data_IF_785520187510
#
_entry.id   IF_785520187510
#
_cell.length_a   1.000
_cell.length_b   1.000
_cell.length_c   1.000
_cell.angle_alpha   90.00
_cell.angle_beta   90.00
_cell.angle_gamma   90.00
#
_symmetry.space_group_name_H-M   'P 1'
#
loop_
_entity.id
_entity.type
_entity.pdbx_description
1 polymer ?
#
# COMPACT_ATOMS: atom_id res chain seq x y z
N UNK A 1 7.18 -10.78 -19.75
CA UNK A 1 5.76 -10.66 -20.99
C UNK A 1 7.21 -10.96 -21.75
N UNK A 2 6.21 -12.09 -23.22
CA UNK A 2 7.16 -12.32 -23.92
C UNK A 2 6.00 -12.53 -25.41
N UNK A 3 6.55 -12.12 -26.64
CA UNK A 3 6.21 -12.01 -27.97
C UNK A 3 6.57 -12.90 -28.43
N UNK A 4 6.11 -14.12 -29.18
CA UNK A 4 6.59 -15.03 -29.73
C UNK A 4 5.87 -15.71 -31.05
N UNK A 5 5.91 -16.03 -32.03
CA UNK A 5 5.48 -16.35 -33.17
C UNK A 5 4.06 -17.51 -32.97
N UNK A 6 3.05 -17.32 -33.35
CA UNK A 6 1.71 -18.60 -32.98
C UNK A 6 2.25 -20.06 -32.54
N UNK A 7 3.25 -20.43 -33.81
CA UNK A 7 3.50 -21.79 -34.16
C UNK A 7 4.34 -22.24 -32.63
N UNK A 8 4.95 -21.51 -31.77
CA UNK A 8 5.95 -21.48 -30.81
C UNK A 8 5.29 -22.43 -29.70
N UNK A 9 5.95 -23.47 -29.23
CA UNK A 9 5.00 -24.49 -28.30
C UNK A 9 4.86 -23.20 -26.80
N UNK A 10 3.87 -23.41 -26.41
CA UNK A 10 3.19 -22.86 -25.15
C UNK A 10 4.26 -23.08 -24.11
N UNK A 11 4.67 -24.61 -24.07
CA UNK A 11 5.26 -24.89 -22.35
C UNK A 11 6.39 -24.81 -22.89
N UNK A 12 6.98 -24.27 -23.72
CA UNK A 12 8.46 -23.45 -23.93
C UNK A 12 9.13 -21.86 -23.62
N UNK A 13 7.47 -21.47 -23.92
CA UNK A 13 6.73 -19.62 -23.41
C UNK A 13 7.36 -19.71 -22.36
N UNK A 14 6.15 -20.61 -21.68
CA UNK A 14 6.38 -20.57 -19.82
C UNK A 14 7.14 -20.99 -19.37
N UNK A 15 8.15 -22.17 -20.01
CA UNK A 15 9.58 -22.64 -19.20
C UNK A 15 10.29 -21.46 -19.39
N UNK A 16 10.64 -20.79 -20.67
CA UNK A 16 11.13 -19.38 -20.84
C UNK A 16 11.28 -17.97 -20.17
N UNK A 17 9.85 -17.94 -19.43
CA UNK A 17 9.58 -17.01 -18.17
C UNK A 17 9.76 -17.40 -17.23
N UNK A 18 9.33 -18.53 -16.75
CA UNK A 18 9.57 -19.37 -15.19
C UNK A 18 11.38 -19.37 -15.00
N UNK A 19 12.05 -19.76 -15.83
CA UNK A 19 13.59 -19.69 -15.98
C UNK A 19 14.22 -17.71 -16.20
N UNK A 20 13.56 -16.65 -16.67
CA UNK A 20 14.11 -15.89 -16.39
C UNK A 20 13.21 -14.86 -14.95
N UNK A 21 11.79 -15.81 -14.68
CA UNK A 21 11.43 -14.99 -13.46
C UNK A 21 12.96 -15.60 -12.43
N UNK A 22 12.71 -17.41 -12.05
CA UNK A 22 13.60 -17.42 -11.16
C UNK A 22 15.29 -16.76 -10.88
N UNK A 23 15.59 -16.62 -12.57
CA UNK A 23 17.15 -15.93 -12.27
C UNK A 23 16.82 -14.30 -11.92
N UNK A 24 15.60 -13.82 -11.97
CA UNK A 24 15.82 -12.58 -11.77
C UNK A 24 15.74 -12.00 -9.93
N UNK A 25 14.47 -12.96 -10.04
CA UNK A 25 14.60 -13.07 -8.02
C UNK A 25 15.77 -13.30 -7.66
N UNK A 26 16.75 -14.54 -7.90
CA UNK A 26 18.06 -14.72 -7.91
C UNK A 26 18.66 -14.04 -7.32
N UNK A 27 18.79 -13.09 -8.75
CA UNK A 27 19.53 -12.38 -9.16
C UNK A 27 19.33 -10.52 -8.32
N UNK A 28 18.23 -10.21 -8.35
CA UNK A 28 17.82 -9.34 -7.69
C UNK A 28 16.81 -9.45 -6.65
N UNK A 29 17.49 -9.39 -4.80
CA UNK A 29 16.25 -9.43 -4.26
C UNK A 29 15.05 -8.58 -4.04
N UNK A 30 13.89 -8.87 -3.69
CA UNK A 30 13.01 -8.16 -3.79
C UNK A 30 12.77 -6.80 -3.01
N UNK A 31 13.83 -6.71 -2.19
CA UNK A 31 14.10 -5.26 -1.81
C UNK A 31 14.04 -4.16 -2.54
N UNK A 32 15.22 -4.52 -3.41
CA UNK A 32 15.63 -3.67 -4.45
C UNK A 32 14.89 -3.42 -5.39
N UNK A 33 14.08 -4.66 -5.81
CA UNK A 33 13.28 -4.45 -7.28
C UNK A 33 12.08 -3.26 -6.67
N UNK A 34 11.55 -3.22 -5.11
CA UNK A 34 11.21 -2.47 -4.39
C UNK A 34 11.39 -0.99 -4.27
N UNK A 35 12.13 -1.01 -4.38
CA UNK A 35 12.80 0.52 -4.37
C UNK A 35 13.63 1.11 -5.84
N UNK A 36 13.09 0.36 -6.82
CA UNK A 36 13.63 1.32 -8.33
C UNK A 36 12.28 1.54 -8.74
N UNK A 37 13.21 3.19 -8.63
CA UNK A 37 12.26 4.51 -9.42
C UNK A 37 12.76 4.63 -11.19
N UNK A 38 13.89 4.35 -11.20
CA UNK A 38 14.06 4.79 -12.99
C UNK A 38 13.60 3.49 -13.82
N UNK A 39 13.12 4.13 -15.03
CA UNK A 39 13.30 2.98 -16.10
C UNK A 39 14.20 2.16 -16.51
N UNK A 40 14.33 0.93 -16.56
CA UNK A 40 15.62 -0.03 -17.00
C UNK A 40 16.35 -0.13 -16.11
N UNK A 41 15.95 -0.12 -14.81
CA UNK A 41 16.77 -0.10 -13.27
C UNK A 41 17.77 -1.23 -13.59
N UNK A 42 17.19 -2.41 -14.16
CA UNK A 42 18.10 -3.72 -13.98
C UNK A 42 18.17 -3.75 -15.90
N UNK A 43 18.52 -3.21 -16.53
CA UNK A 43 18.57 -3.13 -17.76
C UNK A 43 20.10 -4.23 -17.89
N UNK A 44 21.22 -4.46 -17.03
CA UNK A 44 21.91 -5.50 -16.56
C UNK A 44 21.79 -6.74 -17.06
N UNK A 45 20.38 -7.36 -16.68
CA UNK A 45 19.72 -8.48 -17.09
C UNK A 45 19.44 -9.03 -18.26
N UNK A 46 20.02 -8.00 -19.20
CA UNK A 46 19.41 -8.15 -20.74
C UNK A 46 20.67 -9.34 -21.41
N UNK A 47 21.24 -9.32 -20.40
CA UNK A 47 22.78 -10.31 -21.01
C UNK A 47 22.03 -11.53 -20.55
N UNK A 48 21.34 -11.76 -19.43
CA UNK A 48 20.54 -13.23 -19.10
C UNK A 48 19.59 -13.39 -20.12
N UNK A 49 18.70 -12.28 -20.88
CA UNK A 49 17.82 -12.74 -21.55
C UNK A 49 18.06 -13.19 -22.94
N UNK A 50 18.77 -12.01 -23.33
CA UNK A 50 19.70 -12.65 -24.73
C UNK A 50 20.12 -14.20 -24.62
N UNK A 51 20.91 -14.07 -23.73
CA UNK A 51 21.11 -15.66 -23.56
C UNK A 51 20.21 -16.88 -23.42
N UNK A 52 19.01 -16.87 -22.81
CA UNK A 52 18.08 -18.12 -22.13
C UNK A 52 17.28 -17.83 -23.53
N UNK A 53 17.71 -16.76 -24.36
CA UNK A 53 16.80 -16.28 -25.68
C UNK A 53 16.84 -17.38 -26.98
N UNK A 54 18.28 -17.37 -26.88
CA UNK A 54 19.60 -18.05 -27.87
C UNK A 54 19.10 -19.44 -27.33
N UNK A 55 18.86 -19.97 -26.40
CA UNK A 55 18.90 -21.69 -25.61
C UNK A 55 17.38 -22.07 -26.33
N UNK A 56 16.40 -20.90 -25.74
CA UNK A 56 14.76 -21.49 -25.91
C UNK A 56 14.89 -21.61 -27.53
N UNK A 57 15.11 -20.50 -28.31
CA UNK A 57 15.17 -20.53 -29.74
C UNK A 57 15.95 -22.01 -30.53
N UNK A 58 16.58 -22.53 -30.20
CA UNK A 58 17.33 -23.69 -30.31
C UNK A 58 17.53 -25.02 -29.97
N UNK A 59 16.41 -26.02 -30.19
CA UNK A 59 15.54 -26.90 -29.64
C UNK A 59 16.61 -28.10 -29.44
N UNK A 60 18.12 -28.24 -30.09
CA UNK A 60 19.34 -29.04 -29.74
C UNK A 60 19.90 -28.64 -28.79
N UNK A 61 19.59 -27.13 -28.07
CA UNK A 61 20.43 -27.29 -27.10
C UNK A 61 19.66 -27.26 -25.54
N UNK A 62 18.70 -27.56 -26.12
CA UNK A 62 17.27 -27.57 -24.73
C UNK A 62 17.45 -28.91 -24.20
N UNK A 63 18.18 -30.15 -24.55
CA UNK A 63 17.46 -31.17 -24.33
C UNK A 63 18.10 -32.30 -23.08
N UNK A 64 18.58 -30.79 -22.27
CA UNK A 64 19.59 -31.24 -21.06
C UNK A 64 19.18 -30.88 -19.84
N UNK A 65 18.57 -29.86 -19.91
CA UNK A 65 17.91 -29.51 -18.60
C UNK A 65 16.63 -29.03 -18.52
N UNK A 66 15.82 -29.21 -19.17
CA UNK A 66 14.13 -28.39 -18.68
C UNK A 66 13.48 -29.59 -18.28
N UNK A 67 12.72 -29.67 -17.25
CA UNK A 67 12.06 -30.97 -17.17
C UNK A 67 10.20 -30.67 -17.62
N UNK A 68 10.48 -30.38 -18.71
CA UNK A 68 9.06 -30.20 -19.61
C UNK A 68 8.14 -30.49 -19.53
N UNK A 69 8.13 -32.02 -19.39
CA UNK A 69 7.23 -33.17 -18.31
C UNK A 69 6.45 -31.88 -17.39
N UNK A 70 6.83 -31.76 -16.26
CA UNK A 70 6.31 -30.62 -14.88
C UNK A 70 5.33 -29.65 -15.55
N UNK A 71 6.49 -28.76 -16.57
CA UNK A 71 5.37 -27.92 -17.26
C UNK A 71 3.97 -28.19 -18.02
N UNK A 72 4.34 -28.82 -18.57
CA UNK A 72 3.08 -29.40 -19.65
C UNK A 72 1.97 -29.92 -18.82
N UNK A 73 1.90 -30.73 -17.43
CA UNK A 73 1.51 -31.22 -16.39
C UNK A 73 0.65 -29.72 -15.60
N UNK A 74 1.72 -28.79 -15.30
CA UNK A 74 0.60 -27.95 -14.52
C UNK A 74 0.10 -26.44 -15.87
N UNK A 75 0.29 -26.72 -17.33
CA UNK A 75 -0.38 -26.07 -18.16
C UNK A 75 -1.47 -27.15 -18.16
N UNK A 76 -1.59 -28.10 -18.57
CA UNK A 76 -2.59 -29.33 -18.28
C UNK A 76 -3.84 -29.33 -17.41
N UNK A 77 -3.41 -29.05 -16.43
CA UNK A 77 -4.02 -28.43 -15.35
C UNK A 77 -4.76 -27.29 -14.95
N UNK A 78 -4.18 -26.62 -15.60
CA UNK A 78 -4.75 -24.85 -15.11
C UNK A 78 -3.94 -24.43 -16.66
N UNK A 79 -5.00 -24.23 -17.92
CA UNK A 79 -4.93 -23.63 -19.48
C UNK A 79 -4.53 -22.34 -18.85
N UNK A 80 -4.18 -22.02 -19.79
CA UNK A 80 -3.39 -20.23 -19.87
C UNK A 80 -4.86 -19.77 -20.39
N UNK A 81 -5.17 -18.82 -19.26
CA UNK A 81 -6.35 -17.31 -19.85
C UNK A 81 -6.05 -16.94 -20.65
N UNK A 82 -7.21 -16.79 -21.89
CA UNK A 82 -7.31 -16.33 -23.58
C UNK A 82 -7.71 -14.96 -23.09
N UNK A 83 -7.26 -13.79 -23.00
CA UNK A 83 -7.88 -12.62 -23.14
C UNK A 83 -8.39 -12.37 -24.52
N UNK A 84 -10.07 -12.29 -24.08
CA UNK A 84 -10.31 -11.48 -25.49
C UNK A 84 -9.98 -10.38 -26.37
N UNK A 85 -9.81 -9.86 -27.33
CA UNK A 85 -9.66 -8.87 -27.30
C UNK A 85 -10.88 -8.00 -27.48
N UNK A 86 -11.84 -8.11 -27.18
CA UNK A 86 -13.02 -7.59 -26.56
C UNK A 86 -12.95 -6.97 -24.63
N UNK A 87 -11.31 -7.48 -24.30
CA UNK A 87 -11.43 -7.23 -22.89
C UNK A 87 -10.22 -6.43 -22.70
N UNK A 88 -9.16 -6.55 -23.82
CA UNK A 88 -8.11 -5.66 -24.17
C UNK A 88 -8.99 -4.48 -24.69
N UNK A 89 -9.02 -3.19 -23.73
CA UNK A 89 -10.04 -2.45 -24.08
C UNK A 89 -9.07 -1.29 -25.33
N UNK A 90 -9.97 -0.86 -26.22
CA UNK A 90 -9.78 -0.01 -27.29
C UNK A 90 -8.97 1.19 -26.55
N UNK A 91 -7.30 1.08 -26.95
CA UNK A 91 -6.57 2.13 -26.88
C UNK A 91 -7.26 3.80 -26.63
N UNK A 92 -8.29 3.61 -27.27
CA UNK A 92 -9.01 5.20 -27.34
C UNK A 92 -10.03 5.57 -26.77
N UNK A 93 -9.51 6.25 -25.36
CA UNK A 93 -10.48 6.71 -24.14
C UNK A 93 -11.33 7.37 -24.57
N UNK A 94 -12.67 7.14 -24.52
CA UNK A 94 -13.87 7.46 -24.82
C UNK A 94 -14.78 6.18 -23.78
N UNK A 95 -15.48 6.93 -23.00
CA UNK A 95 -15.83 6.38 -21.44
C UNK A 95 -16.93 5.20 -22.46
N UNK A 96 -17.85 4.09 -21.40
CA UNK A 96 -18.60 4.02 -20.76
C UNK A 96 -19.01 2.95 -19.57
N UNK A 97 -19.44 3.28 -18.52
CA UNK A 97 -19.68 2.16 -17.63
C UNK A 97 -20.43 0.62 -17.90
N UNK A 98 -20.06 -0.48 -17.71
CA UNK A 98 -20.69 -1.41 -17.37
C UNK A 98 -19.70 -2.06 -16.55
N UNK A 99 -19.60 -2.34 -15.37
CA UNK A 99 -19.54 -3.23 -14.28
C UNK A 99 -19.94 -4.52 -14.44
N UNK A 100 -19.70 -5.06 -15.01
CA UNK A 100 -20.34 -6.65 -15.06
C UNK A 100 -19.65 -7.10 -14.04
N UNK A 101 -20.00 -7.97 -12.95
CA UNK A 101 -19.77 -8.43 -11.82
C UNK A 101 -19.47 -9.95 -11.71
N UNK A 102 -18.39 -10.17 -11.99
CA UNK A 102 -18.13 -11.81 -11.81
C UNK A 102 -17.08 -12.32 -10.14
N UNK A 103 -18.12 -12.70 -9.70
CA UNK A 103 -18.11 -13.68 -8.22
C UNK A 103 -17.40 -14.62 -8.84
N UNK A 104 -15.59 -14.90 -8.82
CA UNK A 104 -14.90 -15.99 -8.73
C UNK A 104 -13.57 -15.65 -8.08
N UNK A 105 -13.96 -16.70 -6.73
CA UNK A 105 -12.82 -16.98 -5.47
C UNK A 105 -11.31 -17.54 -6.11
N UNK A 106 -10.36 -15.71 -5.62
CA UNK A 106 -9.07 -16.43 -6.46
C UNK A 106 -8.42 -14.89 -5.13
N UNK A 107 -8.15 -15.11 -4.03
CA UNK A 107 -7.34 -14.11 -3.00
C UNK A 107 -5.93 -13.65 -3.82
N UNK A 108 -6.05 -13.01 -4.61
CA UNK A 108 -4.62 -12.52 -5.07
C UNK A 108 -4.03 -12.14 -3.86
N UNK A 109 -3.22 -12.95 -3.59
CA UNK A 109 -2.71 -12.13 -2.54
C UNK A 109 -2.14 -10.46 -2.19
N UNK A 110 -2.50 -9.86 -1.02
CA UNK A 110 -2.17 -8.06 -1.19
C UNK A 110 -0.64 -8.13 -1.27
N UNK A 111 -0.19 -7.54 -2.66
CA UNK A 111 0.95 -7.16 -2.86
C UNK A 111 0.83 -6.09 -1.57
N UNK A 112 2.04 -5.66 -0.80
CA UNK A 112 2.01 -4.37 -0.32
C UNK A 112 1.44 -2.99 -1.16
N UNK A 113 0.69 -2.90 -0.88
CA UNK A 113 0.42 -1.45 -1.81
C UNK A 113 1.22 -0.37 -0.33
N UNK A 114 2.16 -0.38 -0.95
CA UNK A 114 3.07 0.74 -0.24
C UNK A 114 2.40 2.28 -0.98
N UNK A 115 2.68 2.84 0.77
CA UNK A 115 1.86 4.27 0.25
C UNK A 115 3.22 5.02 -0.18
N UNK A 116 2.94 6.34 -1.17
CA UNK A 116 4.11 7.06 -1.13
C UNK A 116 5.20 7.56 -0.70
N UNK A 117 6.25 7.52 -0.57
CA UNK A 117 7.48 8.35 -0.04
C UNK A 117 6.69 9.36 0.83
N UNK A 118 7.03 9.53 2.55
CA UNK A 118 6.44 10.48 3.54
C UNK A 118 7.51 11.76 2.52
N UNK A 119 6.14 13.05 1.90
CA UNK A 119 6.67 14.00 2.03
C UNK A 119 6.92 14.87 2.80
N UNK A 120 7.65 15.95 2.50
CA UNK A 120 7.94 16.61 3.72
C UNK A 120 6.75 17.07 5.10
N UNK A 121 5.59 17.30 4.18
CA UNK A 121 4.16 18.07 4.51
C UNK A 121 3.62 16.90 5.53
N UNK A 122 3.56 15.26 5.38
CA UNK A 122 3.61 14.25 5.84
C UNK A 122 4.36 13.73 7.48
N UNK A 123 5.86 14.26 7.01
CA UNK A 123 6.62 14.21 8.50
C UNK A 123 6.42 14.94 9.36
N UNK A 124 5.86 16.50 8.87
CA UNK A 124 5.59 17.57 9.94
C UNK A 124 4.58 17.04 10.75
N UNK A 125 2.94 16.54 9.65
CA UNK A 125 1.78 15.98 10.01
C UNK A 125 2.00 15.36 11.69
N UNK A 126 3.17 14.17 11.02
CA UNK A 126 3.96 13.21 12.04
C UNK A 126 3.60 13.89 13.66
N UNK A 127 5.00 14.49 13.29
CA UNK A 127 5.66 15.45 14.70
C UNK A 127 4.74 16.00 15.06
N UNK A 128 4.08 16.77 14.51
CA UNK A 128 2.81 17.59 15.57
C UNK A 128 1.77 16.70 16.34
N UNK A 129 1.28 15.42 15.14
CA UNK A 129 0.11 14.15 15.89
C UNK A 129 0.89 14.06 17.31
N UNK A 130 2.19 13.21 17.17
CA UNK A 130 2.88 13.25 18.19
C UNK A 130 3.31 13.79 19.44
N UNK A 131 3.65 15.45 19.21
CA UNK A 131 3.19 16.45 20.23
C UNK A 131 2.27 16.87 21.09
N UNK A 132 0.99 16.43 19.88
CA UNK A 132 -0.51 17.02 20.67
C UNK A 132 -0.61 15.78 21.26
N UNK A 133 -0.10 14.05 21.14
CA UNK A 133 -0.67 13.15 22.14
C UNK A 133 0.16 12.97 23.31
N UNK A 134 1.68 13.84 23.31
CA UNK A 134 2.56 14.25 24.29
C UNK A 134 1.60 14.83 25.49
N UNK A 135 1.21 16.00 24.98
CA UNK A 135 0.66 17.08 25.51
C UNK A 135 -0.59 16.57 25.76
N UNK A 136 -1.39 15.65 25.29
CA UNK A 136 -2.84 15.36 26.11
C UNK A 136 -2.35 14.25 26.96
N UNK A 137 -1.67 14.07 27.30
CA UNK A 137 -0.80 12.92 28.09
C UNK A 137 0.08 13.21 29.08
N UNK A 138 0.61 14.15 29.03
CA UNK A 138 1.24 14.73 30.31
C UNK A 138 -0.27 15.77 31.43
N UNK A 139 -1.16 16.02 30.93
CA UNK A 139 -2.44 16.63 31.25
C UNK A 139 -3.34 15.61 31.93
N UNK A 140 -3.12 14.84 31.47
CA UNK A 140 -3.93 13.37 31.90
C UNK A 140 -3.08 12.75 33.31
N UNK A 141 -2.05 12.69 33.08
CA UNK A 141 -1.36 12.89 34.48
C UNK A 141 -1.41 12.80 35.16
N UNK A 142 -1.26 14.87 35.21
CA UNK A 142 -1.38 15.60 35.74
C UNK A 142 -3.03 15.79 36.18
N UNK A 143 -3.89 15.06 35.69
CA UNK A 143 -5.70 15.06 36.60
C UNK A 143 -5.89 13.69 37.27
N UNK A 144 -4.53 12.69 36.88
CA UNK A 144 -4.98 11.45 37.76
C UNK A 144 -4.20 12.05 38.92
N UNK A 145 -3.08 12.77 39.19
CA UNK A 145 -2.28 13.46 40.51
C UNK A 145 -3.41 14.12 41.13
N UNK A 146 -3.94 14.94 40.79
CA UNK A 146 -5.54 15.66 40.86
C UNK A 146 -6.78 14.85 42.01
N UNK A 147 -7.35 14.05 40.84
CA UNK A 147 -8.11 13.04 41.24
C UNK A 147 -7.43 12.01 42.61
N UNK A 148 -6.04 11.66 42.46
CA UNK A 148 -5.13 11.09 44.20
C UNK A 148 -6.21 12.15 45.07
N UNK A 149 -5.37 13.17 44.95
CA UNK A 149 -6.37 14.16 45.72
C UNK A 149 -7.61 14.33 46.21
N UNK A 150 -8.59 14.16 45.40
CA UNK A 150 -10.16 14.82 45.51
C UNK A 150 -10.76 13.55 45.49
N UNK A 151 -12.48 13.76 45.95
CA UNK A 151 -12.99 12.41 46.54
C UNK A 151 -13.90 12.31 44.78
N UNK A 152 -13.31 11.82 43.65
CA UNK A 152 -13.71 11.07 42.72
C UNK A 152 -14.63 11.86 41.24
N UNK A 153 -14.32 12.67 41.43
CA UNK A 153 -15.31 13.40 40.54
C UNK A 153 -14.82 14.00 39.35
N UNK A 154 -13.53 14.09 39.23
CA UNK A 154 -12.24 14.06 37.88
C UNK A 154 -12.37 12.49 37.01
N UNK A 155 -12.66 11.75 37.57
CA UNK A 155 -12.23 10.59 36.54
C UNK A 155 -12.72 10.63 34.99
N UNK A 156 -13.86 11.24 34.83
CA UNK A 156 -14.68 11.86 33.28
C UNK A 156 -13.59 12.36 32.63
N UNK A 157 -12.70 13.03 33.10
CA UNK A 157 -11.73 14.06 32.39
C UNK A 157 -10.62 13.16 32.36
N UNK A 158 -10.20 12.33 33.40
CA UNK A 158 -9.03 11.64 32.87
C UNK A 158 -9.21 10.60 31.78
N UNK A 159 -10.19 10.03 31.27
CA UNK A 159 -10.12 9.39 30.45
C UNK A 159 -10.22 9.82 28.91
N UNK A 160 -11.09 11.19 29.15
CA UNK A 160 -11.26 11.85 28.06
C UNK A 160 -9.65 12.37 27.83
N UNK A 161 -8.83 13.05 28.40
CA UNK A 161 -7.66 12.59 28.21
C UNK A 161 -7.00 11.66 27.29
N UNK A 162 -6.70 10.18 28.04
CA UNK A 162 -6.60 9.02 27.42
C UNK A 162 -7.23 9.11 26.37
N UNK A 163 -8.21 9.23 25.82
CA UNK A 163 -9.09 8.92 24.94
C UNK A 163 -8.83 9.45 23.58
N UNK A 164 -8.18 10.99 24.04
CA UNK A 164 -7.62 12.35 23.01
C UNK A 164 -6.41 11.53 22.66
N UNK A 165 -5.94 10.92 23.58
CA UNK A 165 -4.14 10.65 23.51
C UNK A 165 -4.44 9.17 22.45
N UNK A 166 -4.85 8.10 22.75
CA UNK A 166 -5.88 7.35 21.63
C UNK A 166 -5.57 7.36 20.46
N UNK A 167 -6.77 8.27 20.71
CA UNK A 167 -6.92 9.09 19.20
C UNK A 167 -5.96 9.55 17.66
N UNK A 168 -5.12 10.13 18.54
CA UNK A 168 -3.70 11.10 18.16
C UNK A 168 -2.78 9.80 17.49
N UNK A 169 -2.46 9.05 18.58
CA UNK A 169 -1.72 7.88 18.35
C UNK A 169 -2.46 7.14 17.16
N UNK A 170 -3.96 6.80 17.26
CA UNK A 170 -4.27 5.90 16.08
C UNK A 170 -4.52 6.78 14.60
N UNK A 171 -4.54 8.34 14.47
CA UNK A 171 -4.06 8.98 13.66
C UNK A 171 -2.93 8.86 13.20
N UNK A 172 -1.99 8.91 13.78
CA UNK A 172 -0.31 8.75 13.55
C UNK A 172 -0.37 7.17 12.34
N UNK A 173 -1.03 5.67 13.42
CA UNK A 173 -1.07 4.77 12.39
C UNK A 173 -1.24 4.81 11.25
N UNK A 174 -2.69 5.38 10.78
CA UNK A 174 -2.96 5.60 9.96
C UNK A 174 -2.43 6.38 9.00
N UNK A 175 -1.67 7.21 9.32
CA UNK A 175 -0.27 8.07 8.48
C UNK A 175 0.38 6.88 7.54
N UNK A 176 0.86 5.76 8.66
CA UNK A 176 2.12 4.95 8.59
C UNK A 176 1.50 3.71 7.51
N UNK A 177 0.32 3.07 8.09
CA UNK A 177 -0.03 2.14 7.66
C UNK A 177 -1.43 1.85 6.66
N UNK A 178 -1.36 1.24 5.35
CA UNK A 178 -2.37 1.58 4.50
C UNK A 178 -3.52 0.90 5.02
N UNK A 179 -5.01 0.87 4.71
CA UNK A 179 -6.10 0.72 5.12
C UNK A 179 -7.13 0.81 3.68
N UNK A 180 -7.88 0.16 3.37
CA UNK A 180 -9.09 -0.28 2.39
C UNK A 180 -10.00 1.28 2.39
N UNK A 181 -10.24 1.00 4.09
CA UNK A 181 -11.01 2.71 4.79
C UNK A 181 -10.57 3.82 5.42
N UNK A 182 -9.28 4.02 5.31
CA UNK A 182 -8.81 4.73 5.79
C UNK A 182 -9.20 6.32 5.61
N UNK A 183 -10.24 6.66 4.74
CA UNK A 183 -10.49 7.59 4.66
C UNK A 183 -11.71 8.19 5.74
N UNK A 184 -12.48 7.41 5.66
CA UNK A 184 -13.45 6.97 6.79
C UNK A 184 -12.95 6.83 8.60
N UNK A 185 -12.14 5.91 8.70
CA UNK A 185 -11.73 5.32 10.04
C UNK A 185 -10.68 6.96 10.60
N UNK A 186 -9.91 7.74 9.49
CA UNK A 186 -9.33 8.98 9.88
C UNK A 186 -10.54 10.16 10.32
N UNK A 187 -11.78 10.15 9.48
CA UNK A 187 -12.46 11.02 10.15
C UNK A 187 -13.48 11.08 10.86
N UNK A 188 -13.50 9.20 11.48
CA UNK A 188 -14.27 9.15 12.40
C UNK A 188 -13.20 9.55 13.57
N UNK A 189 -12.09 9.44 13.95
CA UNK A 189 -10.48 9.68 14.51
C UNK A 189 -10.72 11.15 14.69
N UNK A 190 -11.02 12.16 13.86
CA UNK A 190 -10.74 13.41 13.61
C UNK A 190 -12.14 13.93 14.56
N UNK A 191 -13.35 13.21 14.38
CA UNK A 191 -14.83 13.49 15.31
C UNK A 191 -14.21 12.83 16.86
N UNK A 192 -13.64 11.87 16.91
CA UNK A 192 -13.52 11.57 18.30
C UNK A 192 -12.68 12.32 18.89
N UNK A 193 -11.78 13.26 18.17
CA UNK A 193 -10.83 14.09 19.01
C UNK A 193 -11.44 15.41 19.40
N UNK A 194 -12.38 15.52 18.00
CA UNK A 194 -12.79 17.18 18.46
C UNK A 194 -14.26 16.91 19.42
N UNK A 195 -14.55 16.14 19.51
CA UNK A 195 -15.38 15.30 20.84
C UNK A 195 -14.93 15.37 22.62
N UNK A 196 -13.11 14.69 22.27
CA UNK A 196 -12.86 15.06 23.73
C UNK A 196 -12.40 16.46 24.01
N UNK A 197 -12.38 17.08 23.22
CA UNK A 197 -11.69 18.29 22.82
C UNK A 197 -12.83 19.40 23.51
N UNK A 198 -14.17 19.20 23.03
CA UNK A 198 -14.83 20.08 23.31
C UNK A 198 -15.82 19.84 24.82
N UNK A 199 -15.20 18.35 25.49
CA UNK A 199 -15.77 17.70 26.53
C UNK A 199 -14.47 18.40 27.82
N UNK A 200 -13.66 18.64 27.16
CA UNK A 200 -12.57 19.32 27.88
C UNK A 200 -12.12 20.66 27.85
N UNK A 201 -13.44 21.75 27.06
CA UNK A 201 -13.04 23.01 27.01
C UNK A 201 -13.28 23.97 28.54
N UNK A 202 -13.68 23.15 29.59
CA UNK A 202 -13.87 23.92 30.67
C UNK A 202 -11.91 23.75 31.22
N UNK A 203 -11.60 23.04 31.08
CA UNK A 203 -10.11 22.79 31.19
C UNK A 203 -8.87 22.99 30.23
N UNK A 204 -9.56 23.93 29.32
CA UNK A 204 -8.73 23.89 28.11
C UNK A 204 -8.54 25.18 28.16
N UNK A 205 -7.23 25.90 27.64
CA UNK A 205 -6.74 27.52 26.93
C UNK A 205 -7.27 27.22 25.61
N UNK A 206 -8.19 28.32 25.13
CA UNK A 206 -8.70 28.10 23.81
C UNK A 206 -7.98 28.13 22.34
N UNK A 207 -6.08 28.66 22.96
CA UNK A 207 -5.50 28.54 21.71
C UNK A 207 -5.06 27.01 21.59
N UNK A 208 -4.79 26.48 22.66
CA UNK A 208 -4.89 24.94 22.84
C UNK A 208 -5.74 24.11 22.61
N UNK A 209 -6.87 24.46 22.73
CA UNK A 209 -7.81 24.34 22.00
C UNK A 209 -7.68 24.03 20.22
N UNK A 210 -7.88 25.51 19.75
CA UNK A 210 -7.28 25.47 18.23
C UNK A 210 -6.18 24.82 18.08
N UNK A 211 -5.22 24.57 18.61
CA UNK A 211 -3.87 23.91 18.43
C UNK A 211 -4.37 22.83 18.27
N UNK A 212 -4.88 21.71 18.61
CA UNK A 212 -5.49 20.40 18.38
C UNK A 212 -6.17 20.23 18.00
N UNK A 213 -7.39 20.95 17.32
CA UNK A 213 -8.28 21.09 16.13
C UNK A 213 -7.47 21.33 14.87
N UNK A 214 -6.86 22.38 14.59
CA UNK A 214 -6.04 22.67 13.36
C UNK A 214 -5.08 21.97 13.21
N UNK A 215 -4.44 20.42 14.43
CA UNK A 215 -3.38 19.47 14.04
C UNK A 215 -4.05 18.20 13.67
N UNK A 216 -5.67 17.87 14.21
CA UNK A 216 -6.10 16.92 13.50
C UNK A 216 -6.71 16.92 12.21
N UNK A 217 -7.15 18.19 12.50
CA UNK A 217 -7.92 18.32 10.61
C UNK A 217 -6.62 18.32 9.65
N UNK A 218 -5.13 18.81 10.04
CA UNK A 218 -4.03 19.48 8.98
C UNK A 218 -3.38 17.43 8.54
N UNK A 219 -3.23 16.81 9.81
CA UNK A 219 -3.54 15.14 9.84
C UNK A 219 -4.71 14.49 8.64
N UNK A 220 -5.53 14.83 8.96
CA UNK A 220 -7.07 14.25 8.05
C UNK A 220 -6.95 14.82 6.36
N UNK A 221 -6.77 16.11 6.54
CA UNK A 221 -6.71 16.19 5.21
C UNK A 221 -4.73 15.84 4.83
N UNK A 222 -4.05 15.38 5.31
CA UNK A 222 -3.03 14.85 4.12
C UNK A 222 -3.21 13.38 4.45
N UNK A 223 -4.14 12.55 5.17
CA UNK A 223 -4.41 11.54 4.83
C UNK A 223 -5.76 11.73 3.62
N UNK A 224 -6.30 12.36 3.71
CA UNK A 224 -7.32 12.43 2.21
C UNK A 224 -6.16 12.73 0.97
N UNK A 225 -5.62 13.37 1.18
CA UNK A 225 -4.08 14.24 -0.18
C UNK A 225 -3.49 12.96 -0.04
N UNK A 226 -3.37 12.22 0.45
CA UNK A 226 -2.00 11.49 0.20
C UNK A 226 -3.08 9.86 -0.45
N UNK A 227 -2.81 10.14 -1.96
CA UNK A 227 -3.61 9.58 -2.48
C UNK A 227 -2.44 7.92 -2.53
N UNK A 228 -3.51 6.63 -2.52
CA UNK A 228 -2.91 5.48 -2.71
C UNK A 228 -2.21 5.11 -3.97
N UNK A 229 -0.86 5.01 -4.06
CA UNK A 229 -0.25 4.88 -5.68
C UNK A 229 -0.57 4.45 -7.19
N UNK A 230 -1.57 4.59 -7.66
CA UNK A 230 -2.24 4.54 -8.80
C UNK A 230 -1.23 4.29 -9.39
N UNK A 231 -1.46 2.91 -10.31
CA UNK A 231 0.14 1.93 -10.86
C UNK A 231 0.43 2.68 -11.77
N UNK A 232 1.64 3.21 -11.75
CA UNK A 232 1.90 4.28 -13.04
C UNK A 232 1.50 4.11 -14.20
N UNK A 233 1.02 4.86 -15.05
CA UNK A 233 1.24 5.62 -16.23
C UNK A 233 2.16 4.50 -17.09
N UNK A 234 1.13 3.70 -17.94
CA UNK A 234 1.72 3.19 -18.51
C UNK A 234 2.70 3.85 -19.69
N UNK A 235 4.40 3.82 -19.57
CA UNK A 235 4.73 3.79 -20.69
C UNK A 235 5.01 3.25 -21.69
N UNK A 236 3.97 3.34 -23.02
CA UNK A 236 3.96 3.41 -24.25
C UNK A 236 5.29 3.32 -25.07
N UNK A 237 6.25 2.50 -24.69
CA UNK A 237 8.16 2.38 -25.90
C UNK A 237 7.40 1.23 -26.99
#
# INVERSE_FOLDING_TARGET
MMLCTENYPNVLAFSFLDELQKEFITTYNMMKTNTAVRPYCFIEFDNFIQRTKQRYNNPRSLSTKINLSDMQMEIKLRPPYQISMCELGSANGVTSAFAIDYKGGGKISSAHQRLEPATLSGIVAFILSLLCGALNLIRGFHAIESLLQSDGEDFNYIVAFFLGTAACLYQCYLLVYYTGWRNVKSFLTFGLICLCNMYLYELRNLWQLFFHVTVGAFVTLQIWLRQAQSKAPDYDV
#
